data_IF_997500901994
#
_entry.id   IF_997500901994
#
_cell.length_a   1.000
_cell.length_b   1.000
_cell.length_c   1.000
_cell.angle_alpha   90.00
_cell.angle_beta   90.00
_cell.angle_gamma   90.00
#
_symmetry.space_group_name_H-M   'P 1'
#
loop_
_entity.id
_entity.type
_entity.pdbx_description
1 polymer ?
#
# COMPACT_ATOMS: atom_id res chain seq x y z
N UNK A 1 21.54 9.02 55.74
CA UNK A 1 19.95 9.99 55.45
C UNK A 1 19.53 9.68 54.70
N UNK A 2 18.27 8.75 54.37
CA UNK A 2 17.01 7.98 53.21
C UNK A 2 16.26 8.89 53.13
N UNK A 3 16.41 10.03 52.32
CA UNK A 3 15.03 10.54 52.04
C UNK A 3 13.84 9.72 51.21
N UNK A 4 12.70 9.62 51.85
CA UNK A 4 11.62 8.69 51.87
C UNK A 4 10.95 9.83 50.31
N UNK A 5 10.86 9.45 49.06
CA UNK A 5 10.81 10.09 47.96
C UNK A 5 8.77 9.84 48.16
N UNK A 6 8.20 10.97 47.83
CA UNK A 6 6.58 10.77 48.03
C UNK A 6 6.03 10.15 47.29
N UNK A 7 4.85 9.24 47.82
CA UNK A 7 4.31 8.39 47.11
C UNK A 7 3.44 8.84 45.84
N UNK A 8 3.18 10.17 45.94
CA UNK A 8 2.69 11.03 44.34
C UNK A 8 3.65 10.84 43.45
N UNK A 9 4.80 11.28 43.71
CA UNK A 9 5.71 10.89 42.56
C UNK A 9 5.78 9.35 41.82
N UNK A 10 5.76 8.54 42.67
CA UNK A 10 6.05 7.24 41.88
C UNK A 10 4.36 7.07 41.34
N UNK A 11 3.09 7.15 41.71
CA UNK A 11 2.52 7.22 40.72
C UNK A 11 2.28 8.16 39.66
N UNK A 12 2.87 9.02 39.58
CA UNK A 12 3.17 9.93 37.85
C UNK A 12 4.06 9.06 37.30
N UNK A 13 5.11 8.86 38.12
CA UNK A 13 6.06 7.87 36.93
C UNK A 13 5.27 6.53 36.98
N UNK A 14 4.59 5.88 37.39
CA UNK A 14 3.55 4.85 36.88
C UNK A 14 2.34 5.56 35.41
N UNK A 15 1.87 6.19 36.08
CA UNK A 15 0.95 6.78 34.88
C UNK A 15 1.74 7.13 33.30
N UNK A 16 3.14 7.95 33.45
CA UNK A 16 3.45 8.27 32.09
C UNK A 16 4.13 7.17 31.81
N UNK A 17 4.56 6.00 32.53
CA UNK A 17 4.83 4.46 32.39
C UNK A 17 3.71 4.05 31.57
N UNK A 18 2.19 3.71 31.84
CA UNK A 18 1.14 3.67 31.35
C UNK A 18 0.82 3.76 30.25
N UNK A 19 0.97 5.62 30.10
CA UNK A 19 0.69 6.67 28.78
C UNK A 19 1.87 6.33 27.95
N UNK A 20 3.15 6.18 27.88
CA UNK A 20 3.91 5.56 26.76
C UNK A 20 3.95 3.92 26.50
N UNK A 21 3.47 3.45 27.05
CA UNK A 21 3.23 1.85 26.60
C UNK A 21 2.00 1.85 26.02
N UNK A 22 1.09 2.70 26.04
CA UNK A 22 -0.02 2.16 25.19
C UNK A 22 0.24 3.31 23.83
N UNK A 23 0.94 4.10 23.92
CA UNK A 23 2.00 4.34 22.01
C UNK A 23 2.89 3.51 21.29
N UNK A 24 3.14 2.26 22.14
CA UNK A 24 3.88 1.10 21.46
C UNK A 24 3.41 0.51 21.01
N UNK A 25 2.09 -0.18 21.44
CA UNK A 25 1.09 -1.32 21.08
C UNK A 25 0.08 -0.27 19.86
N UNK A 26 -0.06 0.62 19.92
CA UNK A 26 -0.84 1.42 19.29
C UNK A 26 0.26 1.32 17.55
N UNK A 27 1.41 1.23 17.40
CA UNK A 27 2.11 1.38 16.24
C UNK A 27 1.89 0.07 15.82
N UNK A 28 2.35 -0.81 16.23
CA UNK A 28 2.10 -2.38 16.27
C UNK A 28 0.93 -2.68 15.36
N UNK A 29 0.13 -2.29 16.06
CA UNK A 29 -1.44 -2.41 15.15
C UNK A 29 -0.90 -1.41 13.18
N UNK A 30 -0.48 -0.30 13.54
CA UNK A 30 -0.34 0.47 12.32
C UNK A 30 0.74 -0.32 11.32
N UNK A 31 1.56 -1.45 11.97
CA UNK A 31 2.91 -2.02 11.25
C UNK A 31 1.59 -2.96 10.48
N UNK A 32 0.13 -2.67 9.63
CA UNK A 32 0.17 -3.41 8.91
C UNK A 32 1.38 -4.10 7.77
N UNK A 33 1.24 -5.40 7.70
CA UNK A 33 2.32 -5.75 6.48
C UNK A 33 1.97 -5.18 5.04
N UNK A 34 3.32 -4.60 4.70
CA UNK A 34 3.04 -3.74 3.35
C UNK A 34 2.81 -5.34 2.64
N UNK A 35 2.26 -5.01 1.31
CA UNK A 35 2.07 -5.71 0.84
C UNK A 35 3.62 -5.76 -0.20
N UNK A 36 3.84 -7.54 -0.51
CA UNK A 36 4.73 -7.83 -1.75
C UNK A 36 4.20 -7.40 -2.77
N UNK A 37 5.30 -6.61 -3.27
CA UNK A 37 4.67 -6.15 -4.78
C UNK A 37 5.86 -6.39 -5.86
N UNK A 38 5.11 -7.36 -6.75
CA UNK A 38 6.39 -7.52 -7.84
C UNK A 38 5.64 -7.61 -9.22
N UNK A 39 6.61 -7.23 -10.28
CA UNK A 39 6.32 -6.75 -11.29
C UNK A 39 7.14 -7.61 -12.39
N UNK A 40 6.64 -8.41 -13.40
CA UNK A 40 6.83 -8.91 -14.62
C UNK A 40 6.59 -8.11 -15.85
N UNK A 41 8.01 -7.50 -16.56
CA UNK A 41 8.02 -6.83 -17.77
C UNK A 41 8.07 -8.00 -18.95
N UNK A 42 7.37 -7.83 -19.59
CA UNK A 42 7.67 -8.85 -21.28
C UNK A 42 7.40 -8.35 -22.62
N UNK A 43 7.58 -8.51 -23.16
CA UNK A 43 8.01 -8.14 -24.31
C UNK A 43 7.73 -9.09 -25.72
N UNK A 44 6.50 -10.14 -25.72
CA UNK A 44 6.38 -10.57 -26.79
C UNK A 44 6.30 -10.44 -27.87
N UNK A 45 5.59 -9.36 -28.45
CA UNK A 45 5.55 -8.91 -29.54
C UNK A 45 6.25 -7.34 -30.28
N UNK A 46 7.76 -7.71 -30.78
CA UNK A 46 8.31 -6.51 -30.31
C UNK A 46 8.19 -5.31 -31.28
N UNK A 47 7.80 -5.57 -32.29
CA UNK A 47 6.64 -4.96 -33.34
C UNK A 47 6.23 -3.94 -33.15
N UNK A 48 5.38 -4.25 -31.99
CA UNK A 48 3.73 -3.89 -31.69
C UNK A 48 4.49 -2.35 -31.14
N UNK A 49 5.28 -2.85 -30.38
CA UNK A 49 5.85 -1.14 -29.18
C UNK A 49 4.79 -2.05 -28.31
N UNK A 50 4.33 -2.74 -27.92
CA UNK A 50 3.33 -2.61 -26.53
C UNK A 50 4.27 -4.03 -25.77
N UNK A 51 4.40 -3.37 -24.42
CA UNK A 51 4.80 -4.12 -23.16
C UNK A 51 4.14 -4.71 -22.39
N UNK A 52 3.55 -5.92 -21.89
CA UNK A 52 2.88 -7.09 -21.20
C UNK A 52 3.71 -6.48 -19.71
N UNK A 53 2.81 -5.84 -19.23
CA UNK A 53 3.14 -5.76 -17.86
C UNK A 53 2.22 -6.09 -16.85
N UNK A 54 2.44 -7.56 -15.77
CA UNK A 54 1.88 -7.98 -15.05
C UNK A 54 2.72 -7.34 -12.90
N UNK A 55 1.48 -7.23 -12.42
CA UNK A 55 1.87 -7.04 -11.45
C UNK A 55 1.27 -7.68 -10.25
N UNK A 56 1.69 -8.79 -9.54
CA UNK A 56 1.50 -9.37 -8.19
C UNK A 56 1.16 -8.74 -6.94
N UNK A 57 0.66 -8.55 -6.59
CA UNK A 57 0.21 -7.75 -4.77
C UNK A 57 0.23 -9.25 -3.88
N UNK A 58 1.24 -8.96 -2.98
CA UNK A 58 0.95 -10.26 -2.20
C UNK A 58 0.49 -10.11 -0.30
N UNK A 59 -0.68 -9.95 0.05
CA UNK A 59 -0.23 -9.72 1.54
C UNK A 59 -1.56 -10.77 2.00
N UNK A 60 -1.19 -10.89 3.61
CA UNK A 60 -1.98 -11.63 4.49
C UNK A 60 -3.78 -11.22 4.51
N UNK A 61 -3.91 -9.99 4.02
CA UNK A 61 -5.05 -9.55 3.82
C UNK A 61 -5.06 -8.06 3.09
N UNK A 62 -5.80 -8.24 1.81
CA UNK A 62 -6.48 -6.81 0.94
C UNK A 62 -7.36 -6.03 1.54
N UNK A 63 -7.34 -4.68 1.55
CA UNK A 63 -8.23 -3.71 1.99
C UNK A 63 -9.37 -4.47 0.98
N UNK A 64 -10.63 -4.08 0.93
CA UNK A 64 -11.80 -4.04 0.61
C UNK A 64 -11.51 -3.07 -1.08
N UNK A 65 -11.11 -2.44 -1.24
CA UNK A 65 -10.60 -1.86 -2.58
C UNK A 65 -9.19 -1.15 -2.03
N UNK A 66 -8.58 -1.40 -3.99
CA UNK A 66 -6.66 -0.94 -3.42
C UNK A 66 -7.39 0.23 -5.08
N UNK A 67 -6.60 0.95 -4.96
CA UNK A 67 -6.16 1.98 -5.51
C UNK A 67 -4.83 1.97 -6.29
N UNK A 68 -4.77 1.79 -7.28
CA UNK A 68 -3.16 1.83 -8.19
C UNK A 68 -3.10 2.99 -9.38
N UNK A 69 -2.17 3.88 -8.98
CA UNK A 69 -1.54 4.90 -9.46
C UNK A 69 -0.49 4.88 -10.03
N UNK A 70 -0.79 5.11 -11.46
CA UNK A 70 0.94 5.16 -12.42
C UNK A 70 1.39 7.07 -12.38
N UNK A 71 1.91 7.25 -11.60
CA UNK A 71 2.62 8.51 -11.73
C UNK A 71 2.38 9.61 -13.10
N UNK A 72 2.62 10.31 -12.49
CA UNK A 72 2.21 11.96 -14.05
C UNK A 72 3.11 13.02 -14.02
N UNK A 73 4.44 11.95 -13.71
CA UNK A 73 6.03 12.94 -13.61
C UNK A 73 7.39 12.09 -13.50
N UNK A 74 8.33 12.07 -13.84
CA UNK A 74 9.32 11.12 -13.43
C UNK A 74 10.81 11.69 -12.96
N UNK A 75 11.52 11.66 -11.91
CA UNK A 75 12.36 12.18 -11.67
C UNK A 75 13.10 12.25 -12.41
N UNK A 76 14.38 13.74 -12.63
CA UNK A 76 14.74 14.42 -13.29
C UNK A 76 14.02 15.00 -14.51
N UNK A 77 12.82 14.93 -14.78
CA UNK A 77 11.77 15.86 -15.30
C UNK A 77 10.37 16.63 -14.60
N UNK A 78 10.89 17.89 -14.33
CA UNK A 78 9.60 18.56 -13.59
C UNK A 78 8.89 18.63 -14.42
N UNK A 79 8.05 17.85 -16.00
CA UNK A 79 6.86 18.14 -16.49
C UNK A 79 5.88 17.26 -16.06
N UNK A 80 4.40 17.45 -16.19
CA UNK A 80 3.87 16.53 -16.47
C UNK A 80 3.56 15.73 -17.24
N UNK A 81 2.74 15.19 -17.41
CA UNK A 81 3.37 13.37 -18.39
C UNK A 81 1.55 12.86 -18.07
N UNK A 82 1.17 12.27 -19.38
CA UNK A 82 -0.27 11.26 -19.41
C UNK A 82 0.66 9.91 -19.86
N UNK A 83 1.06 9.41 -19.01
CA UNK A 83 1.42 8.27 -19.07
C UNK A 83 0.42 6.98 -18.88
N UNK A 84 -0.71 7.13 -18.37
CA UNK A 84 -1.72 6.52 -18.21
C UNK A 84 -2.57 6.80 -19.20
N UNK A 85 -2.69 7.39 -20.16
CA UNK A 85 -2.95 7.11 -21.61
C UNK A 85 -2.41 5.98 -22.16
N UNK A 86 -1.40 5.42 -21.78
CA UNK A 86 -1.13 4.15 -22.88
C UNK A 86 -0.79 3.46 -22.17
N UNK A 87 -1.64 2.45 -21.15
CA UNK A 87 -2.31 1.62 -20.57
C UNK A 87 -3.36 1.29 -21.24
N UNK A 88 -3.62 -0.12 -21.96
CA UNK A 88 -4.37 -0.63 -22.18
C UNK A 88 -4.81 -2.17 -21.97
N UNK A 89 -5.85 -2.56 -22.17
CA UNK A 89 -6.06 -3.93 -22.12
C UNK A 89 -5.96 -4.39 -20.47
N UNK A 90 -6.54 -3.16 -19.64
CA UNK A 90 -6.05 -3.30 -18.01
C UNK A 90 -7.17 -4.58 -17.39
N UNK A 91 -6.78 -5.30 -16.49
CA UNK A 91 -7.61 -6.26 -16.07
C UNK A 91 -6.76 -6.78 -14.57
N UNK A 92 -7.81 -7.36 -13.72
CA UNK A 92 -7.34 -7.44 -12.57
C UNK A 92 -7.82 -8.87 -12.04
N UNK A 93 -7.19 -9.97 -11.17
CA UNK A 93 -7.67 -10.95 -10.98
C UNK A 93 -7.24 -11.53 -9.52
N UNK A 94 -7.97 -12.39 -9.16
CA UNK A 94 -7.44 -12.81 -7.29
C UNK A 94 -6.55 -13.90 -7.91
N UNK A 95 -6.04 -14.61 -6.97
CA UNK A 95 -4.98 -16.12 -6.86
C UNK A 95 -5.72 -17.27 -7.38
N UNK A 96 -6.43 -17.21 -7.61
CA UNK A 96 -7.29 -18.29 -8.67
C UNK A 96 -7.58 -17.90 -10.13
N UNK A 97 -7.16 -16.75 -10.37
CA UNK A 97 -7.51 -16.33 -12.07
C UNK A 97 -9.35 -15.51 -11.90
N UNK A 98 -9.96 -15.38 -11.18
CA UNK A 98 -11.00 -14.94 -10.94
C UNK A 98 -10.53 -13.48 -11.35
N UNK A 99 -11.71 -13.03 -11.97
CA UNK A 99 -11.74 -11.63 -12.72
C UNK A 99 -12.56 -10.83 -11.67
N UNK A 100 -11.33 -9.64 -11.32
CA UNK A 100 -12.01 -9.09 -10.15
C UNK A 100 -12.55 -7.48 -10.70
N UNK A 101 -13.50 -7.30 -10.27
CA UNK A 101 -14.41 -5.94 -10.85
C UNK A 101 -13.28 -4.51 -10.77
N UNK A 102 -13.27 -3.80 -11.40
CA UNK A 102 -12.39 -2.17 -11.28
C UNK A 102 -13.12 -1.29 -12.09
N UNK A 103 -12.76 0.33 -11.94
CA UNK A 103 -13.05 0.80 -12.82
C UNK A 103 -12.11 2.22 -12.85
N UNK A 104 -11.74 2.91 -13.96
CA UNK A 104 -11.07 3.71 -13.64
C UNK A 104 -11.70 5.11 -13.30
N UNK A 105 -10.88 5.62 -12.13
CA UNK A 105 -11.44 6.64 -11.74
C UNK A 105 -10.87 8.10 -11.85
N UNK A 106 -9.97 8.06 -12.30
CA UNK A 106 -9.33 9.57 -13.25
C UNK A 106 -8.27 8.84 -14.29
N UNK A 107 -7.87 9.88 -14.74
CA UNK A 107 -6.66 9.80 -16.29
C UNK A 107 -5.60 9.11 -15.76
N UNK A 108 -5.02 8.70 -14.15
CA UNK A 108 -4.06 7.50 -13.98
C UNK A 108 -3.88 6.61 -13.01
N UNK A 109 -5.47 6.52 -12.28
CA UNK A 109 -5.95 5.76 -11.08
C UNK A 109 -6.93 4.66 -11.34
N UNK A 110 -6.43 3.70 -11.18
CA UNK A 110 -7.61 2.17 -11.23
C UNK A 110 -7.90 1.86 -10.25
N UNK A 111 -9.43 1.38 -9.86
CA UNK A 111 -9.99 1.07 -8.42
C UNK A 111 -10.17 -0.39 -8.29
N UNK A 112 -9.51 -1.21 -7.62
CA UNK A 112 -10.46 -2.34 -7.67
C UNK A 112 -11.05 -3.00 -6.43
N UNK A 113 -11.94 -3.86 -6.77
CA UNK A 113 -12.54 -4.08 -5.99
C UNK A 113 -11.76 -5.95 -5.74
N UNK A 114 -11.37 -5.94 -4.43
CA UNK A 114 -10.38 -7.07 -4.02
C UNK A 114 -11.42 -7.67 -3.34
N UNK A 115 -12.60 -7.34 -2.47
CA UNK A 115 -13.65 -7.87 -1.30
C UNK A 115 -12.19 -8.50 -0.36
N UNK A 116 -11.36 -8.45 -0.49
CA UNK A 116 -10.50 -8.94 0.87
C UNK A 116 -9.52 -10.06 0.46
N UNK A 117 -9.63 -10.14 -1.12
CA UNK A 117 -8.95 -11.26 -2.03
C UNK A 117 -7.33 -11.47 -1.67
N UNK A 118 -6.81 -12.67 -1.59
CA UNK A 118 -5.25 -12.73 -1.01
C UNK A 118 -4.32 -12.49 -2.78
#
# INVERSE_FOLDING_TARGET
>A
MIRLVSSRTISLFIAVLFLFASGVAAQEARAGAQPEISFTVSMSKPHTHLLEVEMRLRASRLPAQVNLVMPVWAPGSYLIREFGRHVQDFAAADAQGGALRWQKTDKNTWRIETNGAK
#
